data_IF_815094515279
#
_entry.id   IF_815094515279
#
_cell.length_a   1.000
_cell.length_b   1.000
_cell.length_c   1.000
_cell.angle_alpha   90.00
_cell.angle_beta   90.00
_cell.angle_gamma   90.00
#
_symmetry.space_group_name_H-M   'P 1'
#
loop_
_entity.id
_entity.type
_entity.pdbx_description
1 polymer ?
#
# COMPACT_ATOMS: atom_id res chain seq x y z
N UNK A 1 22.09 7.28 -0.23
CA UNK A 1 21.11 6.23 0.11
C UNK A 1 21.15 5.08 -0.81
N UNK A 2 21.26 3.67 -0.94
CA UNK A 2 21.10 2.62 -1.80
C UNK A 2 19.73 2.41 -1.77
N UNK A 3 19.14 2.20 -2.34
CA UNK A 3 17.55 1.63 -2.67
C UNK A 3 17.60 0.16 -1.77
N UNK A 4 18.75 -0.60 -1.58
CA UNK A 4 18.21 -1.92 -0.97
C UNK A 4 18.56 -1.84 0.28
N UNK A 5 19.17 -0.56 0.79
CA UNK A 5 19.28 0.54 2.46
C UNK A 5 17.59 0.77 2.46
N UNK A 6 16.58 1.90 1.87
CA UNK A 6 15.46 1.80 1.89
C UNK A 6 14.42 1.05 1.73
N UNK A 7 14.68 0.27 1.04
CA UNK A 7 14.19 -1.42 1.08
C UNK A 7 13.99 -1.89 2.65
N UNK A 8 15.07 -1.91 3.10
CA UNK A 8 15.25 -2.38 4.70
C UNK A 8 14.90 -2.06 5.62
N UNK A 9 14.28 -0.79 5.56
CA UNK A 9 13.82 0.20 6.15
C UNK A 9 12.05 -0.18 6.38
N UNK A 10 11.70 -0.49 5.21
CA UNK A 10 10.38 -0.49 4.50
C UNK A 10 10.08 -1.89 4.79
N UNK A 11 10.83 -2.71 4.71
CA UNK A 11 10.28 -3.92 5.16
C UNK A 11 10.72 -4.08 6.69
N UNK A 12 11.32 -3.41 7.36
CA UNK A 12 11.39 -3.38 8.80
C UNK A 12 10.25 -3.06 9.32
N UNK A 13 9.28 -2.38 8.48
CA UNK A 13 7.59 -1.19 9.09
C UNK A 13 6.53 -2.52 8.35
N UNK A 14 6.84 -2.89 7.08
CA UNK A 14 6.03 -4.08 7.20
C UNK A 14 6.49 -5.00 6.29
N UNK A 15 6.58 -6.06 7.18
CA UNK A 15 7.51 -7.63 6.26
C UNK A 15 7.02 -7.85 5.67
N UNK A 16 7.76 -8.55 4.12
CA UNK A 16 6.89 -9.49 3.03
C UNK A 16 6.60 -10.72 3.89
N UNK A 17 6.79 -11.01 4.65
CA UNK A 17 5.44 -11.82 5.38
C UNK A 17 4.59 -11.91 5.96
N UNK A 18 4.26 -10.66 6.31
CA UNK A 18 2.57 -10.45 6.49
C UNK A 18 1.77 -10.11 5.18
N UNK A 19 2.32 -10.51 3.94
CA UNK A 19 2.14 -10.67 2.95
C UNK A 19 1.20 -11.67 2.26
N UNK A 20 0.09 -11.29 1.55
CA UNK A 20 -1.26 -12.46 1.19
C UNK A 20 -0.25 -13.62 0.63
N UNK A 21 -1.01 -14.77 0.55
CA UNK A 21 0.00 -15.66 -0.33
C UNK A 21 -0.01 -15.27 -1.80
N UNK A 22 -1.32 -14.78 -2.48
CA UNK A 22 -1.67 -14.45 -3.86
C UNK A 22 -0.97 -12.95 -4.26
N UNK A 23 -0.12 -12.22 -3.28
CA UNK A 23 0.14 -10.86 -3.29
C UNK A 23 1.52 -11.04 -4.15
N UNK A 24 1.79 -9.42 -4.67
CA UNK A 24 2.89 -8.92 -5.41
C UNK A 24 3.81 -7.88 -4.77
N UNK A 25 4.10 -8.15 -3.74
CA UNK A 25 4.67 -7.14 -2.80
C UNK A 25 6.63 -6.78 -3.48
N UNK A 26 7.47 -5.94 -2.62
CA UNK A 26 8.07 -5.78 -2.93
C UNK A 26 8.71 -5.07 -3.76
N UNK A 27 10.49 -4.92 -4.74
CA UNK A 27 11.20 -4.48 -5.49
C UNK A 27 10.83 -5.34 -6.90
N UNK A 28 9.37 -4.59 -7.60
CA UNK A 28 9.33 -4.92 -8.99
C UNK A 28 9.77 -4.51 -9.96
N UNK A 29 10.62 -3.46 -9.99
CA UNK A 29 10.94 -3.04 -11.09
C UNK A 29 12.64 -2.35 -10.67
N UNK A 30 13.61 -2.38 -11.51
CA UNK A 30 14.20 -1.29 -11.05
C UNK A 30 15.53 -2.31 -10.70
N UNK A 31 16.55 -1.30 -9.65
CA UNK A 31 17.68 -1.92 -9.68
C UNK A 31 18.27 -1.31 -7.83
N UNK A 32 18.20 -2.71 -7.09
CA UNK A 32 18.80 -2.24 -5.79
C UNK A 32 19.99 -1.97 -5.14
N UNK A 33 20.79 -1.68 -5.96
CA UNK A 33 22.30 -0.85 -5.78
C UNK A 33 22.17 0.01 -6.59
N UNK A 34 20.70 0.72 -6.85
CA UNK A 34 21.23 2.33 -7.47
C UNK A 34 21.00 3.40 -6.32
N UNK A 35 21.54 3.97 -6.59
CA UNK A 35 21.38 5.62 -5.24
C UNK A 35 20.03 6.05 -5.43
N UNK A 36 19.52 6.12 -4.32
CA UNK A 36 18.19 7.47 -4.18
C UNK A 36 18.10 8.53 -3.97
N UNK A 37 18.14 9.35 -4.21
CA UNK A 37 18.50 10.53 -3.56
C UNK A 37 16.32 11.21 -3.14
N UNK A 38 15.64 10.62 -4.25
CA UNK A 38 13.96 11.34 -4.59
C UNK A 38 13.05 10.40 -4.15
N UNK A 39 12.61 9.75 -3.46
CA UNK A 39 11.20 8.69 -3.20
C UNK A 39 9.80 9.38 -3.65
N UNK A 40 8.97 8.93 -4.28
CA UNK A 40 8.08 9.64 -4.84
C UNK A 40 6.90 8.64 -4.46
N UNK A 41 5.90 8.66 -3.45
CA UNK A 41 5.02 8.02 -2.62
C UNK A 41 3.69 8.09 -3.34
N UNK A 42 2.94 7.12 -3.89
CA UNK A 42 1.37 7.43 -4.33
C UNK A 42 0.58 5.73 -4.10
N UNK A 43 -0.48 5.56 -4.38
CA UNK A 43 -1.49 4.47 -3.81
C UNK A 43 -1.42 3.57 -5.36
N UNK A 44 -1.39 4.01 -6.18
CA UNK A 44 -1.53 3.72 -7.34
C UNK A 44 -0.34 4.01 -8.72
N UNK A 45 0.51 3.21 -9.33
CA UNK A 45 1.42 3.42 -10.52
C UNK A 45 0.51 3.77 -11.69
N UNK A 46 0.13 5.01 -11.43
CA UNK A 46 -1.05 5.35 -13.02
C UNK A 46 0.01 5.98 -13.83
N UNK A 47 -0.35 6.17 -15.15
CA UNK A 47 0.38 6.89 -16.05
C UNK A 47 0.62 8.72 -15.67
N UNK A 48 -0.46 9.10 -14.78
CA UNK A 48 -0.40 10.30 -13.96
C UNK A 48 0.69 10.72 -13.06
N UNK A 49 0.53 9.41 -12.47
CA UNK A 49 1.34 9.40 -11.33
C UNK A 49 2.97 8.94 -11.38
N UNK A 50 3.54 8.35 -12.70
CA UNK A 50 4.80 8.04 -13.49
C UNK A 50 5.34 9.01 -13.71
N UNK A 51 4.32 10.01 -14.48
CA UNK A 51 4.57 11.06 -15.23
C UNK A 51 5.41 12.36 -13.76
N UNK A 52 3.94 12.44 -12.88
CA UNK A 52 4.63 13.43 -11.80
C UNK A 52 5.62 12.78 -10.97
N UNK A 53 5.83 11.90 -11.07
CA UNK A 53 7.00 11.20 -10.50
C UNK A 53 8.51 11.63 -11.24
N UNK A 54 8.38 11.44 -12.39
CA UNK A 54 9.72 12.09 -13.58
C UNK A 54 9.65 13.64 -13.13
N UNK A 55 8.66 14.12 -13.20
CA UNK A 55 8.58 15.36 -13.11
C UNK A 55 9.61 16.02 -11.70
N UNK A 56 9.11 15.27 -10.88
CA UNK A 56 9.92 15.05 -9.56
C UNK A 56 11.53 14.28 -9.31
N UNK A 57 11.60 14.57 -10.11
CA UNK A 57 13.26 14.00 -10.33
C UNK A 57 13.38 12.22 -9.43
N UNK A 58 12.61 11.37 -9.22
CA UNK A 58 12.52 10.90 -7.92
C UNK A 58 13.12 9.43 -8.97
N UNK A 59 14.07 9.06 -7.69
CA UNK A 59 15.20 7.77 -8.23
C UNK A 59 14.28 6.33 -7.56
N UNK A 60 12.77 6.86 -6.58
CA UNK A 60 12.32 5.13 -6.10
C UNK A 60 10.65 5.70 -6.10
N UNK A 61 9.99 4.86 -6.84
CA UNK A 61 8.01 5.35 -6.87
C UNK A 61 7.59 3.79 -6.27
N UNK A 62 6.98 4.10 -4.39
CA UNK A 62 7.14 3.38 -3.73
C UNK A 62 5.24 3.61 -3.91
N UNK A 63 4.24 2.13 -4.19
CA UNK A 63 3.15 2.24 -3.96
C UNK A 63 2.18 1.22 -3.08
N UNK A 64 1.33 1.90 -2.79
CA UNK A 64 0.51 0.47 -1.74
C UNK A 64 -0.35 -0.53 -2.78
N UNK A 65 -1.08 -0.20 -4.09
CA UNK A 65 -1.01 -1.39 -5.19
C UNK A 65 -0.16 -1.68 -6.18
N UNK A 66 -0.14 -3.00 -6.39
CA UNK A 66 1.20 -3.76 -7.22
C UNK A 66 0.70 -3.22 -8.15
N UNK A 67 1.57 -2.70 -9.48
CA UNK A 67 1.00 -2.45 -10.75
C UNK A 67 1.66 -3.97 -11.56
N UNK A 68 2.74 -4.76 -11.09
CA UNK A 68 2.83 -6.20 -11.76
C UNK A 68 2.11 -7.07 -10.49
N UNK A 69 0.81 -7.66 -10.86
CA UNK A 69 -0.39 -8.56 -10.10
C UNK A 69 -0.39 -9.57 -10.69
N UNK A 70 0.18 -10.00 -11.98
CA UNK A 70 -0.04 -11.65 -12.71
C UNK A 70 1.93 -11.39 -13.14
N UNK A 71 2.53 -12.81 -13.78
CA UNK A 71 3.59 -13.02 -14.61
C UNK A 71 3.09 -12.24 -15.99
N UNK A 72 4.16 -11.59 -16.23
CA UNK A 72 4.30 -10.88 -17.39
C UNK A 72 5.47 -11.46 -18.28
N UNK A 73 4.72 -11.67 -19.71
CA UNK A 73 5.52 -12.78 -20.98
C UNK A 73 6.13 -11.76 -21.13
N UNK A 74 5.82 -10.49 -21.59
CA UNK A 74 6.61 -9.98 -23.08
C UNK A 74 6.00 -8.29 -22.23
N UNK A 75 7.57 -7.48 -22.42
CA UNK A 75 7.59 -5.99 -21.74
C UNK A 75 7.76 -5.25 -22.88
N UNK A 76 6.73 -4.46 -23.47
CA UNK A 76 6.41 -3.60 -24.80
C UNK A 76 5.66 -2.28 -24.53
N UNK A 77 5.72 -1.66 -25.59
CA UNK A 77 4.46 -0.35 -25.13
C UNK A 77 3.23 -0.26 -25.74
N UNK A 78 2.85 -2.14 -25.69
CA UNK A 78 1.98 -2.11 -26.50
C UNK A 78 0.57 -2.56 -25.74
N UNK A 79 0.97 -2.79 -24.37
CA UNK A 79 0.01 -2.36 -23.38
C UNK A 79 0.33 -1.85 -22.05
N UNK A 80 -0.80 -1.47 -21.22
CA UNK A 80 -0.40 -0.76 -20.03
C UNK A 80 0.60 -0.73 -19.23
N UNK A 81 1.03 -1.82 -18.76
CA UNK A 81 1.68 -2.81 -17.65
C UNK A 81 2.97 -2.28 -17.79
N UNK A 82 3.28 -2.69 -19.72
CA UNK A 82 4.59 -3.13 -20.33
C UNK A 82 5.07 -1.04 -20.80
N UNK A 83 4.07 -0.23 -21.18
CA UNK A 83 4.53 0.78 -21.17
C UNK A 83 5.06 1.64 -19.78
N UNK A 84 4.34 1.53 -18.84
CA UNK A 84 4.69 2.07 -17.65
C UNK A 84 5.89 1.38 -17.17
N UNK A 85 6.23 0.01 -16.77
CA UNK A 85 7.70 -0.37 -17.08
C UNK A 85 8.71 0.03 -17.94
N UNK A 86 8.54 0.44 -19.28
CA UNK A 86 9.63 0.63 -20.03
C UNK A 86 9.68 2.43 -19.78
N UNK A 87 8.64 2.94 -19.15
CA UNK A 87 9.02 4.45 -19.26
C UNK A 87 9.73 4.56 -17.50
N UNK A 88 9.19 3.70 -16.49
CA UNK A 88 9.94 3.89 -15.34
C UNK A 88 11.71 3.19 -15.80
N UNK A 89 12.10 2.60 -16.18
CA UNK A 89 13.08 2.32 -16.91
C UNK A 89 14.14 2.68 -17.53
N UNK A 90 13.35 3.58 -18.42
CA UNK A 90 13.86 4.37 -19.41
C UNK A 90 14.34 5.98 -18.65
N UNK A 91 13.92 6.80 -17.57
CA UNK A 91 13.78 7.00 -16.37
C UNK A 91 14.83 7.09 -15.39
N UNK A 92 15.30 5.77 -15.20
CA UNK A 92 15.96 5.04 -14.25
C UNK A 92 15.14 5.17 -13.00
N UNK A 93 14.00 4.54 -12.95
CA UNK A 93 13.06 4.83 -11.46
C UNK A 93 12.90 3.38 -11.06
N UNK A 94 13.54 3.28 -10.18
CA UNK A 94 12.78 2.06 -8.85
C UNK A 94 11.61 2.03 -8.56
N UNK A 95 10.82 0.86 -8.67
CA UNK A 95 9.65 0.38 -8.03
C UNK A 95 9.35 -0.66 -6.92
N UNK A 96 8.85 0.05 -5.98
CA UNK A 96 8.49 -0.83 -4.77
C UNK A 96 7.00 -0.72 -4.70
N UNK A 97 6.20 -2.07 -4.09
CA UNK A 97 5.25 -1.80 -4.05
C UNK A 97 5.01 -2.19 -2.44
N UNK A 98 4.37 -2.02 -1.62
CA UNK A 98 3.33 -2.28 -0.15
C UNK A 98 2.17 -2.34 -0.29
N UNK A 99 1.71 -3.73 0.02
CA UNK A 99 0.20 -4.03 -0.58
C UNK A 99 -0.28 -4.44 0.94
N UNK A 100 -0.60 -5.79 0.94
CA UNK A 100 -1.35 -6.34 2.41
C UNK A 100 -0.03 -6.53 2.95
N UNK A 101 0.72 -6.33 3.12
CA UNK A 101 1.95 -6.76 4.40
C UNK A 101 1.76 -5.23 4.81
N UNK A 102 1.01 -3.85 4.28
CA UNK A 102 0.75 -2.46 4.69
C UNK A 102 0.03 -2.56 4.53
N UNK A 103 -1.53 -3.30 4.53
CA UNK A 103 -2.55 -3.55 5.09
C UNK A 103 -2.47 -3.85 6.56
N UNK A 104 -1.74 -5.06 6.82
CA UNK A 104 -2.05 -5.96 8.22
C UNK A 104 -0.55 -5.05 9.07
N UNK A 105 0.36 -4.26 8.45
CA UNK A 105 0.83 -3.57 9.75
C UNK A 105 1.17 -2.24 9.69
N UNK A 106 0.12 -1.78 9.27
CA UNK A 106 -0.24 0.05 9.16
C UNK A 106 -1.20 0.65 9.25
N UNK A 107 -2.34 -0.02 7.61
CA UNK A 107 -3.03 0.77 7.34
C UNK A 107 -4.94 -0.09 8.20
N UNK A 108 -4.81 -1.02 8.75
CA UNK A 108 -5.76 -1.81 9.69
C UNK A 108 -5.49 -0.86 11.25
N UNK A 109 -4.84 -0.77 11.44
CA UNK A 109 -4.41 0.09 12.48
C UNK A 109 -4.65 1.77 12.27
N UNK A 110 -4.46 2.39 11.22
CA UNK A 110 -4.46 3.99 10.49
C UNK A 110 -6.44 4.07 10.62
N UNK A 111 -6.48 3.12 10.22
CA UNK A 111 -8.50 3.54 9.76
C UNK A 111 -9.09 3.29 10.97
N UNK A 112 -8.23 1.96 12.36
CA UNK A 112 -9.01 2.12 13.51
C UNK A 112 -9.20 3.55 14.12
N UNK A 113 -7.68 3.78 14.10
CA UNK A 113 -7.38 5.03 14.84
C UNK A 113 -8.22 6.05 14.44
N UNK A 114 -8.90 6.80 12.82
CA UNK A 114 -9.57 7.65 12.46
C UNK A 114 -10.67 7.45 13.10
N UNK A 115 -11.60 5.93 12.85
CA UNK A 115 -12.72 5.98 13.27
C UNK A 115 -12.86 5.86 15.07
N UNK A 116 -11.77 5.67 15.95
CA UNK A 116 -11.84 6.03 17.21
C UNK A 116 -12.08 5.09 17.77
N UNK A 117 -11.89 2.85 17.03
CA UNK A 117 -12.41 2.30 18.01
C UNK A 117 -11.71 2.10 19.14
N UNK A 118 -11.94 1.95 20.25
CA UNK A 118 -11.43 1.17 21.25
C UNK A 118 -11.64 -0.10 21.34
N UNK A 119 -10.50 -1.15 22.32
CA UNK A 119 -10.53 -2.28 22.39
C UNK A 119 -10.58 -3.12 21.25
N UNK A 120 -9.45 -2.89 20.38
CA UNK A 120 -9.38 -3.66 19.02
C UNK A 120 -9.02 -4.62 19.10
N UNK A 121 -9.13 -5.91 17.90
CA UNK A 121 -8.56 -7.22 18.22
C UNK A 121 -8.77 -7.19 16.20
N UNK A 122 -8.18 -7.30 16.17
CA UNK A 122 -7.91 -8.27 14.57
C UNK A 122 -8.99 -8.33 14.10
N UNK A 123 -9.64 -8.50 12.91
CA UNK A 123 -10.30 -8.68 12.24
C UNK A 123 -10.66 -10.47 11.75
N UNK A 124 -9.83 -10.23 10.71
CA UNK A 124 -9.23 -11.59 9.88
C UNK A 124 -7.51 -11.74 10.11
N UNK A 125 -7.62 -12.40 10.55
CA UNK A 125 -5.76 -13.01 11.30
C UNK A 125 -5.57 -13.94 9.59
N UNK A 126 -4.46 -13.22 9.38
CA UNK A 126 -3.73 -14.12 7.96
C UNK A 126 -2.11 -14.12 8.04
N UNK A 127 -1.90 -13.67 9.77
CA UNK A 127 -0.63 -14.15 9.99
C UNK A 127 -0.72 -14.56 11.66
N UNK A 128 -0.04 -15.87 11.88
CA UNK A 128 -0.12 -16.06 13.05
C UNK A 128 1.77 -17.00 13.16
N UNK A 129 2.12 -16.64 14.45
CA UNK A 129 3.29 -17.09 14.95
C UNK A 129 3.12 -17.71 16.70
N UNK A 130 4.20 -17.75 16.90
CA UNK A 130 4.46 -18.37 18.40
C UNK A 130 4.36 -16.70 19.41
N UNK A 131 4.93 -15.47 18.59
CA UNK A 131 4.76 -14.48 18.78
C UNK A 131 3.48 -13.72 18.89
N UNK A 132 2.97 -13.44 17.44
CA UNK A 132 2.13 -12.56 17.23
C UNK A 132 0.71 -13.04 16.01
N UNK A 133 0.06 -12.92 16.58
CA UNK A 133 -1.61 -12.97 15.71
C UNK A 133 -1.58 -11.56 15.14
N UNK A 134 -1.70 -11.26 13.75
CA UNK A 134 -1.75 -10.15 12.74
C UNK A 134 -2.52 -10.65 11.87
N UNK A 135 -3.32 -9.02 11.08
CA UNK A 135 -4.08 -9.61 9.80
C UNK A 135 -4.52 -7.97 9.29
N UNK A 136 -5.65 -8.60 8.28
CA UNK A 136 -6.60 -7.81 7.50
C UNK A 136 -7.45 -7.19 8.55
N UNK A 137 -7.69 -6.02 8.84
CA UNK A 137 -8.43 -5.00 9.92
C UNK A 137 -8.78 -5.03 11.25
N UNK A 138 -8.96 -4.33 11.26
CA UNK A 138 -9.65 -3.96 13.11
C UNK A 138 -10.92 -4.32 13.12
N UNK A 139 -11.44 -4.69 14.41
CA UNK A 139 -12.53 -4.84 14.56
C UNK A 139 -12.63 -4.07 16.16
N UNK A 140 -13.79 -3.06 16.58
CA UNK A 140 -13.29 -2.57 17.90
C UNK A 140 -14.83 -2.00 18.25
N UNK A 141 -14.96 -1.47 19.26
CA UNK A 141 -15.97 -0.42 20.00
C UNK A 141 -16.04 1.07 19.88
N UNK A 142 -17.05 1.40 19.46
CA UNK A 142 -17.18 3.45 19.73
C UNK A 142 -17.58 3.59 21.13
N UNK A 143 -17.01 4.99 21.19
CA UNK A 143 -16.64 4.96 23.11
C UNK A 143 -18.50 4.63 23.26
N UNK A 144 -19.76 5.11 22.52
CA UNK A 144 -21.15 4.64 22.85
C UNK A 144 -21.59 4.10 21.41
N UNK A 145 -22.93 3.56 22.23
CA UNK A 145 -23.54 3.56 20.97
C UNK A 145 -24.44 4.29 19.67
N UNK A 146 -24.42 4.32 18.36
CA UNK A 146 -25.10 4.87 17.34
C UNK A 146 -25.55 4.44 16.46
N UNK A 147 -26.65 4.93 15.50
CA UNK A 147 -27.15 4.84 14.59
C UNK A 147 -26.62 4.10 13.40
N UNK A 148 -27.05 3.67 12.57
CA UNK A 148 -26.47 2.99 11.38
C UNK A 148 -25.88 4.76 10.68
N UNK A 149 -26.78 5.25 10.55
CA UNK A 149 -27.11 6.61 10.26
C UNK A 149 -25.87 7.60 10.44
N UNK A 150 -25.89 7.58 11.84
CA UNK A 150 -24.73 8.22 12.60
C UNK A 150 -23.28 7.70 12.22
N UNK A 151 -23.39 6.43 12.29
CA UNK A 151 -22.13 5.68 12.01
C UNK A 151 -21.33 6.03 10.45
N UNK A 152 -22.38 5.78 9.20
CA UNK A 152 -22.52 6.48 7.89
C UNK A 152 -21.57 8.26 8.37
N UNK A 153 -22.30 8.96 8.74
CA UNK A 153 -21.70 10.44 9.13
C UNK A 153 -20.13 10.27 9.79
N UNK A 154 -19.98 9.18 10.72
CA UNK A 154 -18.60 9.44 11.26
C UNK A 154 -17.93 8.48 10.27
N UNK A 155 -18.09 7.87 9.31
CA UNK A 155 -16.81 7.33 8.47
C UNK A 155 -16.75 8.22 7.59
N UNK A 156 -18.01 8.50 7.29
CA UNK A 156 -17.36 9.86 5.90
C UNK A 156 -16.72 11.14 6.94
N UNK A 157 -16.82 11.65 7.87
CA UNK A 157 -15.92 12.18 8.01
C UNK A 157 -14.43 12.09 8.40
N UNK A 158 -14.46 10.94 9.08
CA UNK A 158 -13.31 10.31 9.09
C UNK A 158 -11.77 9.84 8.19
N UNK A 159 -12.97 9.64 7.08
CA UNK A 159 -11.92 9.56 5.96
C UNK A 159 -12.32 10.54 4.61
N UNK A 160 -12.62 11.67 4.95
CA UNK A 160 -12.86 12.68 4.25
C UNK A 160 -13.87 12.66 2.75
N UNK A 161 -14.39 11.64 3.19
CA UNK A 161 -15.31 11.57 1.56
C UNK A 161 -16.41 12.24 1.17
N UNK A 162 -16.67 12.13 0.12
CA UNK A 162 -17.81 12.91 -0.72
C UNK A 162 -19.28 12.68 -0.28
N UNK A 163 -19.08 11.04 -0.06
CA UNK A 163 -20.41 10.35 -0.15
C UNK A 163 -20.19 8.92 0.78
N UNK A 164 -21.30 8.32 1.64
CA UNK A 164 -21.23 7.07 2.04
C UNK A 164 -22.19 6.19 1.58
N UNK A 165 -22.28 4.59 0.90
CA UNK A 165 -23.14 3.98 0.82
C UNK A 165 -23.37 3.27 2.07
N UNK A 166 -24.96 3.10 2.61
CA UNK A 166 -25.15 2.55 3.72
C UNK A 166 -26.01 0.94 3.23
N UNK A 167 -25.60 0.17 4.11
CA UNK A 167 -26.64 -1.16 3.77
C UNK A 167 -27.21 -1.35 5.35
N UNK A 168 -28.51 -1.60 5.54
CA UNK A 168 -29.10 -2.07 6.87
C UNK A 168 -30.50 -2.00 6.69
#
# INVERSE_FOLDING_TARGET
>A
MRCSEIIACLEQLSPPSFAEEWDNVGLLVGRKEKEVSTVFIALDATEENIHAAIRAEADLLITHHPMIFHSIKKVTDEDYTGRRIVKLLRYDISYYAMHTNFDVMGMADAAADDLKLNKREVLLVTFEDDLSKEGIGRIGFLDHPVSLKEMGEIVKEAFHLPDVRIYG
#
